data_IF_714260477085
#
_entry.id   IF_714260477085
#
_cell.length_a   1.000
_cell.length_b   1.000
_cell.length_c   1.000
_cell.angle_alpha   90.00
_cell.angle_beta   90.00
_cell.angle_gamma   90.00
#
_symmetry.space_group_name_H-M   'P 1'
#
loop_
_entity.id
_entity.type
_entity.pdbx_description
1 polymer ?
#
# COMPACT_ATOMS: atom_id res chain seq x y z
N UNK A 1 22.95 -7.89 5.37
CA UNK A 1 22.68 -8.11 4.43
C UNK A 1 20.95 -9.45 4.88
N UNK A 2 20.64 -9.58 5.57
CA UNK A 2 19.31 -9.89 5.60
C UNK A 2 17.68 -9.15 5.64
N UNK A 3 18.41 -7.96 5.16
CA UNK A 3 16.78 -7.31 5.46
C UNK A 3 15.91 -7.42 4.02
N UNK A 4 16.55 -6.66 3.32
CA UNK A 4 15.89 -6.35 2.01
C UNK A 4 15.87 -7.81 1.25
N UNK A 5 16.39 -9.39 1.83
CA UNK A 5 15.84 -10.54 1.68
C UNK A 5 14.41 -11.03 2.08
N UNK A 6 14.30 -10.74 3.38
CA UNK A 6 13.04 -10.69 4.33
C UNK A 6 11.77 -9.92 3.38
N UNK A 7 12.11 -8.79 3.01
CA UNK A 7 10.91 -7.83 2.21
C UNK A 7 10.58 -8.61 1.33
N UNK A 8 11.72 -9.24 0.09
CA UNK A 8 11.46 -10.09 -1.21
C UNK A 8 10.77 -10.96 -0.81
N UNK A 9 11.03 -12.03 0.30
CA UNK A 9 10.11 -13.06 0.08
C UNK A 9 9.06 -12.89 0.74
N UNK A 10 8.97 -11.43 1.66
CA UNK A 10 7.45 -11.16 2.09
C UNK A 10 6.15 -11.00 0.59
N UNK A 11 6.78 -10.15 -0.44
CA UNK A 11 6.32 -9.67 -1.57
C UNK A 11 5.83 -11.03 -2.40
N UNK A 12 7.24 -11.89 -2.72
CA UNK A 12 7.04 -13.10 -3.59
C UNK A 12 5.76 -13.93 -2.69
N UNK A 13 5.88 -14.10 -1.30
CA UNK A 13 5.02 -15.12 -0.70
C UNK A 13 3.43 -14.72 -0.98
N UNK A 14 3.39 -12.97 -0.88
CA UNK A 14 1.98 -12.52 -0.92
C UNK A 14 1.55 -12.90 -2.20
N UNK A 15 2.49 -12.33 -3.43
CA UNK A 15 1.84 -12.64 -4.53
C UNK A 15 1.58 -14.12 -4.60
N UNK A 16 2.66 -15.09 -4.33
CA UNK A 16 2.40 -16.67 -4.88
C UNK A 16 1.15 -16.98 -4.14
N UNK A 17 0.61 -16.16 -2.78
CA UNK A 17 -0.66 -16.33 -2.14
C UNK A 17 -1.67 -15.77 -2.78
N UNK A 18 -2.26 -14.60 -3.34
CA UNK A 18 -2.97 -14.35 -4.62
C UNK A 18 -3.09 -15.56 -5.55
N UNK A 19 -1.88 -15.63 -6.29
CA UNK A 19 -2.10 -16.44 -7.24
C UNK A 19 -2.61 -18.00 -6.57
N UNK A 20 -2.08 -18.16 -6.36
CA UNK A 20 -2.65 -19.70 -5.58
C UNK A 20 -4.07 -19.72 -4.92
N UNK A 21 -4.52 -18.48 -4.84
CA UNK A 21 -6.05 -18.08 -3.97
C UNK A 21 -6.72 -17.74 -5.15
N UNK A 22 -6.29 -17.76 -6.44
CA UNK A 22 -7.15 -17.22 -7.45
C UNK A 22 -7.05 -18.39 -8.79
N UNK A 23 -6.88 -19.68 -7.58
CA UNK A 23 -7.22 -21.11 -8.57
C UNK A 23 -6.07 -21.42 -9.42
N UNK A 24 -4.68 -20.79 -9.11
CA UNK A 24 -3.63 -20.82 -10.46
C UNK A 24 -3.87 -20.19 -11.57
N UNK A 25 -4.75 -19.27 -11.98
CA UNK A 25 -5.18 -18.69 -13.06
C UNK A 25 -4.90 -17.13 -13.14
N UNK A 26 -3.95 -16.87 -13.78
CA UNK A 26 -3.48 -15.23 -14.39
C UNK A 26 -5.16 -14.45 -14.44
N UNK A 27 -6.28 -15.39 -15.11
CA UNK A 27 -7.10 -14.44 -15.24
C UNK A 27 -7.81 -13.95 -13.77
N UNK A 28 -8.17 -15.22 -12.67
CA UNK A 28 -8.18 -14.46 -11.33
C UNK A 28 -7.54 -13.78 -10.46
N UNK A 29 -6.25 -13.81 -10.99
CA UNK A 29 -5.29 -12.75 -10.57
C UNK A 29 -5.55 -11.45 -10.49
N UNK A 30 -6.03 -11.02 -11.95
CA UNK A 30 -6.59 -9.79 -12.48
C UNK A 30 -7.94 -9.46 -11.91
N UNK A 31 -8.88 -10.41 -11.40
CA UNK A 31 -9.77 -9.59 -10.07
C UNK A 31 -9.78 -8.98 -9.05
N UNK A 32 -7.82 -9.23 -8.85
CA UNK A 32 -7.26 -7.93 -7.37
C UNK A 32 -6.92 -7.11 -8.01
N UNK A 33 -7.49 -6.68 -9.46
CA UNK A 33 -6.47 -5.29 -10.04
C UNK A 33 -7.54 -4.32 -10.69
N UNK A 34 -8.68 -4.02 -9.23
CA UNK A 34 -9.61 -2.96 -9.50
C UNK A 34 -8.80 -1.53 -9.84
N UNK A 35 -9.35 -1.19 -11.05
CA UNK A 35 -8.92 0.30 -11.21
C UNK A 35 -9.37 1.37 -10.38
N UNK A 36 -10.85 1.50 -10.24
CA UNK A 36 -11.12 2.29 -8.68
C UNK A 36 -10.03 2.06 -7.20
N UNK A 37 -9.92 0.94 -6.69
CA UNK A 37 -9.18 0.50 -5.58
C UNK A 37 -7.91 1.27 -5.85
N UNK A 38 -7.02 0.82 -6.69
CA UNK A 38 -6.09 1.20 -7.21
C UNK A 38 -5.89 3.08 -6.88
N UNK A 39 -6.83 3.63 -8.04
CA UNK A 39 -6.39 5.49 -7.81
C UNK A 39 -7.15 5.77 -6.28
N UNK A 40 -8.03 4.95 -5.56
CA UNK A 40 -8.19 5.23 -4.39
C UNK A 40 -6.95 5.16 -3.46
N UNK A 41 -6.57 4.16 -3.10
CA UNK A 41 -5.27 4.02 -2.31
C UNK A 41 -3.86 4.67 -3.04
N UNK A 42 -3.52 4.52 -3.87
CA UNK A 42 -2.33 5.33 -4.59
C UNK A 42 -2.32 6.85 -4.68
N UNK A 43 -3.46 7.10 -5.25
CA UNK A 43 -3.65 8.27 -5.42
C UNK A 43 -4.01 8.71 -4.38
N UNK A 44 -4.83 8.51 -2.69
CA UNK A 44 -5.22 8.87 -1.59
C UNK A 44 -3.63 9.23 -0.95
N UNK A 45 -2.97 8.17 -0.97
CA UNK A 45 -1.72 8.12 -0.39
C UNK A 45 -0.65 9.52 -1.15
N UNK A 46 -0.39 9.23 -2.50
CA UNK A 46 0.44 10.26 -3.00
C UNK A 46 0.12 11.69 -2.59
N UNK A 47 -1.73 12.06 -2.64
CA UNK A 47 -1.81 13.60 -2.31
C UNK A 47 -1.60 13.93 -1.52
N UNK A 48 -2.09 12.64 0.03
CA UNK A 48 -1.92 13.40 1.53
C UNK A 48 -0.31 13.40 1.62
N UNK A 49 0.40 12.79 0.90
CA UNK A 49 2.30 12.81 1.41
C UNK A 49 2.64 14.06 0.41
N UNK A 50 1.92 14.65 -0.70
CA UNK A 50 2.19 15.73 -1.29
C UNK A 50 1.65 16.91 -0.72
N UNK A 51 0.84 16.28 0.18
CA UNK A 51 0.15 17.98 0.82
C UNK A 51 0.96 17.77 2.09
N UNK A 52 1.49 16.76 2.95
CA UNK A 52 2.03 17.02 4.31
C UNK A 52 3.49 17.33 4.15
N UNK A 53 4.30 16.28 3.15
CA UNK A 53 5.86 16.33 3.20
C UNK A 53 5.69 17.64 2.01
N UNK A 54 7.33 18.14 2.32
CA UNK A 54 7.57 19.21 1.44
C UNK A 54 8.52 18.79 0.38
N UNK A 55 8.82 19.33 -1.00
CA UNK A 55 8.89 18.82 -1.90
C UNK A 55 10.71 18.12 -2.01
N UNK A 56 11.95 19.08 -0.81
CA UNK A 56 13.18 18.16 -0.36
C UNK A 56 13.17 16.67 -0.10
N UNK A 57 11.83 16.79 1.25
CA UNK A 57 11.79 15.38 1.85
C UNK A 57 11.93 14.28 1.14
N UNK A 58 10.75 14.57 -0.26
CA UNK A 58 10.76 13.43 -1.39
C UNK A 58 11.98 12.70 -1.76
N UNK A 59 13.27 13.70 -1.50
CA UNK A 59 13.91 13.23 -2.28
C UNK A 59 15.00 12.52 -1.18
N UNK A 60 15.09 13.06 -0.17
CA UNK A 60 15.63 12.30 1.52
C UNK A 60 14.89 10.88 1.30
N UNK A 61 13.86 11.08 1.37
CA UNK A 61 12.56 9.59 1.70
C UNK A 61 13.54 8.62 0.64
N UNK A 62 13.59 9.35 -0.49
CA UNK A 62 14.17 8.04 -1.41
C UNK A 62 14.98 7.36 -1.26
N UNK A 63 16.01 8.73 -0.92
CA UNK A 63 17.38 8.35 -0.34
C UNK A 63 17.53 6.92 0.53
N UNK A 64 16.64 6.70 1.31
CA UNK A 64 16.67 5.47 2.27
C UNK A 64 17.05 4.25 1.46
N UNK A 65 16.55 3.61 0.11
CA UNK A 65 15.90 2.93 -0.42
C UNK A 65 17.75 2.79 -1.05
N UNK A 66 18.64 3.42 -1.01
CA UNK A 66 20.20 3.94 -1.72
C UNK A 66 20.98 3.46 -0.50
N UNK A 67 22.23 3.22 -0.47
CA UNK A 67 23.45 2.88 0.33
C UNK A 67 23.81 4.25 0.57
N UNK A 68 23.39 5.53 0.26
CA UNK A 68 24.27 6.63 0.25
C UNK A 68 23.13 8.27 1.06
N UNK A 69 21.96 7.53 2.14
CA UNK A 69 21.69 8.35 2.92
C UNK A 69 22.55 8.64 3.90
N UNK A 70 22.81 10.15 4.40
CA UNK A 70 23.82 10.65 5.41
C UNK A 70 23.09 10.10 6.54
N UNK A 71 23.59 9.87 7.70
CA UNK A 71 22.93 9.90 8.73
C UNK A 71 21.74 10.97 9.50
N UNK A 72 22.26 12.21 9.58
CA UNK A 72 21.66 13.04 9.73
C UNK A 72 20.17 13.52 8.71
N UNK A 73 19.84 12.63 7.71
CA UNK A 73 18.48 13.06 7.54
C UNK A 73 17.66 11.43 7.67
N UNK A 74 18.46 10.76 8.12
CA UNK A 74 17.84 9.04 8.66
C UNK A 74 16.07 9.43 8.96
N UNK A 75 16.70 10.37 9.99
CA UNK A 75 15.21 10.95 11.34
C UNK A 75 13.82 11.33 10.10
N UNK A 76 14.07 12.15 8.72
CA UNK A 76 13.24 12.92 8.26
C UNK A 76 12.63 11.99 6.90
N UNK A 77 13.66 11.00 6.62
CA UNK A 77 13.39 9.58 5.89
C UNK A 77 12.55 8.59 6.55
N UNK A 78 12.93 8.06 7.77
CA UNK A 78 11.95 7.54 8.51
C UNK A 78 10.69 8.69 8.60
N UNK A 79 10.30 9.47 9.38
CA UNK A 79 9.32 10.19 9.06
C UNK A 79 8.26 10.27 8.01
N UNK A 80 9.05 10.57 6.77
CA UNK A 80 8.23 10.08 5.44
C UNK A 80 7.55 8.32 5.14
N UNK A 81 8.19 7.60 5.40
CA UNK A 81 8.35 6.21 5.43
C UNK A 81 6.74 5.65 5.89
N UNK A 82 6.86 6.73 7.50
CA UNK A 82 6.00 6.25 8.50
C UNK A 82 4.56 7.27 8.11
N UNK A 83 4.49 8.06 7.31
CA UNK A 83 3.86 9.06 6.76
C UNK A 83 3.03 8.17 5.98
N UNK A 84 3.92 7.95 4.54
CA UNK A 84 3.44 7.07 3.60
C UNK A 84 2.69 5.71 3.74
N UNK A 85 2.99 5.07 4.51
CA UNK A 85 2.76 3.80 5.01
C UNK A 85 0.83 4.10 5.89
N UNK A 86 1.25 4.88 7.11
CA UNK A 86 -0.25 5.65 7.36
C UNK A 86 -1.20 6.49 6.45
N UNK A 87 -0.77 6.77 5.58
CA UNK A 87 -1.90 7.62 4.26
C UNK A 87 -2.54 6.45 3.60
N UNK A 88 -1.50 5.39 3.13
CA UNK A 88 -2.41 4.26 2.53
C UNK A 88 -2.74 3.34 3.08
N UNK A 89 -2.75 3.21 4.61
CA UNK A 89 -3.69 2.26 5.30
C UNK A 89 -5.30 3.42 5.61
N UNK A 90 -5.27 4.57 5.79
CA UNK A 90 -6.64 5.49 5.83
C UNK A 90 -7.05 5.81 4.66
N UNK A 91 -6.46 5.65 3.21
CA UNK A 91 -6.85 5.32 2.34
C UNK A 91 -7.53 4.24 1.55
N UNK A 92 -6.95 3.11 2.47
CA UNK A 92 -7.43 1.46 2.35
C UNK A 92 -9.06 1.43 3.15
N UNK A 93 -8.83 2.41 3.86
CA UNK A 93 -9.84 2.74 5.03
C UNK A 93 -11.10 3.17 3.93
N UNK A 94 -11.05 4.19 3.72
CA UNK A 94 -11.95 5.02 2.79
C UNK A 94 -12.31 4.49 1.93
N UNK A 95 -11.66 3.77 0.79
CA UNK A 95 -11.95 2.59 -0.01
C UNK A 95 -12.64 1.73 0.44
N UNK A 96 -12.64 1.19 1.07
CA UNK A 96 -13.43 0.07 2.07
C UNK A 96 -15.03 1.11 1.73
N UNK A 97 -14.78 1.79 2.81
CA UNK A 97 -15.90 2.74 3.03
C UNK A 97 -16.82 3.28 1.52
N UNK A 98 -15.88 3.46 0.52
CA UNK A 98 -16.33 3.74 -0.68
C UNK A 98 -17.27 2.52 -1.05
N UNK A 99 -17.03 1.51 -1.61
CA UNK A 99 -17.07 0.21 -1.47
C UNK A 99 -18.14 -0.45 -1.44
N UNK A 100 -18.53 0.09 0.53
CA UNK A 100 -19.54 -0.30 0.92
C UNK A 100 -21.14 0.37 0.68
N UNK A 101 -20.64 1.89 0.68
CA UNK A 101 -21.80 2.85 -0.02
C UNK A 101 -22.54 2.79 -1.28
N UNK A 102 -21.42 2.06 -2.57
CA UNK A 102 -21.57 1.59 -3.34
C UNK A 102 -22.78 0.00 -3.43
N UNK A 103 -22.33 -0.83 -2.83
CA UNK A 103 -23.26 -1.83 -2.07
C UNK A 103 -24.52 -1.71 -1.72
N UNK A 104 -24.79 -0.91 -0.69
CA UNK A 104 -26.03 0.05 -0.46
C UNK A 104 -26.85 0.84 -1.17
N UNK A 105 -26.05 1.09 -2.21
CA UNK A 105 -26.64 1.75 -3.15
C UNK A 105 -27.54 0.77 -4.51
N UNK A 106 -27.37 -0.53 -4.03
CA UNK A 106 -27.44 -1.61 -5.53
C UNK A 106 -28.06 -2.83 -4.49
N UNK A 107 -28.84 -2.33 -3.60
CA UNK A 107 -29.37 -3.20 -2.79
C UNK A 107 -30.58 -4.12 -3.85
N UNK A 108 -31.03 -3.66 -4.76
CA UNK A 108 -32.53 -3.94 -5.85
C UNK A 108 -31.56 -5.28 -7.11
N UNK A 109 -29.92 -5.25 -6.87
CA UNK A 109 -29.69 -6.02 -8.26
C UNK A 109 -28.39 -7.37 -7.24
N UNK A 110 -28.43 -8.04 -6.98
CA UNK A 110 -27.74 -9.09 -6.15
C UNK A 110 -26.34 -9.25 -7.37
N UNK A 111 -26.66 -9.45 -8.51
CA UNK A 111 -25.49 -9.17 -9.41
C UNK A 111 -24.68 -8.25 -9.53
N UNK A 112 -24.71 -7.44 -8.81
CA UNK A 112 -23.78 -6.45 -8.28
C UNK A 112 -22.86 -5.93 -7.13
N UNK A 113 -23.65 -7.03 -6.60
CA UNK A 113 -23.18 -7.35 -4.53
C UNK A 113 -21.78 -7.62 -4.89
N UNK A 114 -21.23 -8.29 -5.71
CA UNK A 114 -19.90 -9.05 -5.89
C UNK A 114 -18.66 -7.97 -6.27
N UNK A 115 -19.19 -6.95 -7.53
CA UNK A 115 -17.99 -5.94 -7.68
C UNK A 115 -18.01 -5.02 -6.53
N UNK A 116 -19.06 -4.54 -6.05
CA UNK A 116 -18.81 -3.81 -4.78
C UNK A 116 -17.75 -4.04 -3.78
N UNK A 117 -18.89 -5.32 -3.46
CA UNK A 117 -17.76 -5.97 -2.06
C UNK A 117 -16.13 -6.16 -2.76
N UNK A 118 -15.83 -6.89 -3.85
CA UNK A 118 -14.61 -6.57 -4.64
C UNK A 118 -13.66 -5.45 -3.95
N UNK A 119 -14.41 -4.31 -4.62
CA UNK A 119 -13.69 -3.21 -4.40
C UNK A 119 -13.48 -2.74 -2.84
N UNK A 120 -14.27 -2.86 -2.32
CA UNK A 120 -14.09 -2.61 -0.76
C UNK A 120 -12.98 -3.78 -0.16
N UNK A 121 -12.61 -4.69 -0.43
CA UNK A 121 -11.61 -5.69 0.42
C UNK A 121 -10.37 -5.39 -0.32
N UNK A 122 -10.61 -5.19 -2.01
CA UNK A 122 -9.28 -5.07 -2.07
C UNK A 122 -8.76 -3.58 -2.50
N UNK A 123 -9.32 -2.74 -2.04
CA UNK A 123 -8.99 -1.51 -1.51
C UNK A 123 -8.07 -1.72 0.07
N UNK A 124 -8.73 -2.50 0.57
CA UNK A 124 -8.48 -2.41 2.28
C UNK A 124 -6.91 -3.35 1.90
N UNK A 125 -6.94 -4.48 0.94
CA UNK A 125 -5.84 -5.12 0.95
C UNK A 125 -4.68 -4.50 0.45
N UNK A 126 -5.06 -3.44 -0.73
CA UNK A 126 -4.00 -2.43 -0.86
C UNK A 126 -3.41 -1.89 0.13
N UNK A 127 -4.29 -1.23 0.96
CA UNK A 127 -3.62 -0.19 2.23
C UNK A 127 -2.73 -1.24 3.05
N UNK A 128 -3.29 -1.81 3.12
CA UNK A 128 -2.39 -3.16 4.46
C UNK A 128 -0.91 -3.35 3.64
N UNK A 129 -1.02 -3.80 2.54
CA UNK A 129 -0.26 -3.82 1.85
C UNK A 129 1.14 -2.90 1.36
N UNK A 130 1.02 -1.69 1.13
CA UNK A 130 1.57 -0.52 0.75
C UNK A 130 1.96 -0.11 2.34
N UNK A 131 0.89 -0.16 3.56
CA UNK A 131 1.40 0.22 4.94
C UNK A 131 2.60 -0.37 5.45
N UNK A 132 2.38 -1.96 5.40
CA UNK A 132 3.46 -2.69 5.83
C UNK A 132 4.97 -2.93 5.26
N UNK A 133 4.93 -2.81 3.68
CA UNK A 133 5.64 -2.07 3.04
C UNK A 133 6.84 -0.75 3.54
N UNK A 134 5.75 0.20 3.62
CA UNK A 134 6.34 1.58 3.99
C UNK A 134 7.27 1.65 5.48
N UNK A 135 6.06 0.13 5.98
CA UNK A 135 6.87 0.14 7.70
C UNK A 135 8.01 -0.31 7.83
N UNK A 136 7.92 -1.59 7.05
CA UNK A 136 9.56 -2.20 7.23
C UNK A 136 10.51 -1.42 6.53
N UNK A 137 10.48 -0.51 5.41
CA UNK A 137 11.61 0.15 4.63
C UNK A 137 11.57 1.18 6.16
N UNK A 138 10.43 2.17 6.91
CA UNK A 138 10.82 2.52 8.16
C UNK A 138 11.73 1.60 9.15
N UNK A 139 11.79 0.73 9.20
CA UNK A 139 12.02 0.15 10.68
C UNK A 139 13.84 -0.36 9.67
N UNK A 140 13.89 -0.59 8.80
CA UNK A 140 14.89 -0.85 8.00
C UNK A 140 15.97 0.10 8.25
N UNK A 141 15.45 1.32 7.56
CA UNK A 141 16.33 2.57 8.13
C UNK A 141 16.75 2.91 9.43
N UNK A 142 16.24 2.67 10.68
CA UNK A 142 16.61 2.77 12.02
C UNK A 142 17.22 1.92 12.14
N UNK A 143 17.49 0.66 12.14
CA UNK A 143 18.04 -0.04 12.23
C UNK A 143 19.72 -0.11 11.73
N UNK A 144 19.65 0.83 10.68
CA UNK A 144 20.65 0.93 10.20
C UNK A 144 21.51 1.91 10.42
N UNK A 145 21.06 3.26 11.38
CA UNK A 145 21.70 4.47 12.16
C UNK A 145 22.46 4.05 13.16
N UNK A 146 21.68 3.16 14.11
CA UNK A 146 22.07 2.58 15.20
C UNK A 146 23.55 1.23 14.55
#
# INVERSE_FOLDING_TARGET
MGRTRGLFFFVVAFALGIYVAAGNDYGGVMLFCDSPSFFFVFGGTLGLAAFSFSTNTWGRGLSVLTRSCPREHTDEAIAFWNGLGLYALLSGIAGTIIGVVTLFQNLSDISKFGPSIAVSLVSMTYGVLVFTLCKAVAISAKAGSE
#
